data_IF_270022181351
#
_entry.id   IF_270022181351
#
_cell.length_a   1.000
_cell.length_b   1.000
_cell.length_c   1.000
_cell.angle_alpha   90.00
_cell.angle_beta   90.00
_cell.angle_gamma   90.00
#
_symmetry.space_group_name_H-M   'P 1'
#
loop_
_entity.id
_entity.type
_entity.pdbx_description
1 polymer ?
#
# COMPACT_ATOMS: atom_id res chain seq x y z
N UNK A 1 1.55 -12.45 9.49
CA UNK A 1 1.17 -11.37 9.78
C UNK A 1 1.06 -9.75 8.27
N UNK A 2 0.04 -9.06 8.57
CA UNK A 2 -0.31 -8.29 7.74
C UNK A 2 0.58 -7.07 7.96
N UNK A 3 1.05 -6.59 6.65
CA UNK A 3 2.13 -5.59 6.63
C UNK A 3 1.84 -4.43 5.23
N UNK A 4 1.90 -3.47 5.97
CA UNK A 4 1.69 -2.06 4.41
C UNK A 4 3.28 -2.27 4.05
N UNK A 5 3.46 -1.82 3.08
CA UNK A 5 4.51 -0.98 2.50
C UNK A 5 4.01 -0.03 1.19
N UNK A 6 4.79 0.75 1.23
CA UNK A 6 5.14 1.96 0.01
C UNK A 6 5.66 1.59 -1.07
N UNK A 7 5.13 1.45 -2.20
CA UNK A 7 5.13 1.08 -3.32
C UNK A 7 6.78 2.00 -4.29
N UNK A 8 6.90 3.16 -3.80
CA UNK A 8 8.31 4.12 -4.07
C UNK A 8 9.48 4.02 -2.77
N UNK A 9 8.74 4.35 -1.62
CA UNK A 9 10.05 4.64 -1.27
C UNK A 9 10.56 3.29 -0.16
N UNK A 10 9.42 2.55 0.18
CA UNK A 10 9.61 1.23 0.89
C UNK A 10 9.19 1.44 2.24
N UNK A 11 8.63 2.14 2.75
CA UNK A 11 8.06 2.38 4.12
C UNK A 11 7.39 1.67 4.53
N UNK A 12 7.57 0.98 5.58
CA UNK A 12 6.84 -0.43 6.00
C UNK A 12 5.98 0.33 7.40
N UNK A 13 4.58 -0.17 7.40
CA UNK A 13 3.78 -0.27 8.48
C UNK A 13 3.59 -1.75 9.15
N UNK A 14 4.01 -1.43 9.99
CA UNK A 14 4.06 -3.18 11.00
C UNK A 14 3.07 -3.35 11.78
N UNK A 15 2.76 -1.85 12.52
CA UNK A 15 1.44 -2.38 13.98
C UNK A 15 0.39 -2.15 13.24
N UNK A 16 -0.38 -3.36 13.98
CA UNK A 16 -1.58 -3.51 13.51
C UNK A 16 -2.45 -2.63 14.04
N UNK A 17 -2.32 -1.90 14.74
CA UNK A 17 -3.22 -0.76 15.21
C UNK A 17 -2.93 0.61 13.98
N UNK A 18 -2.06 0.90 13.16
CA UNK A 18 -2.00 1.71 12.23
C UNK A 18 -2.44 0.90 11.15
N UNK A 19 -2.39 -0.23 10.69
CA UNK A 19 -3.01 -0.99 9.58
C UNK A 19 -4.35 -0.70 9.95
N UNK A 20 -5.01 -1.44 10.89
CA UNK A 20 -6.35 -1.06 11.04
C UNK A 20 -6.87 -0.01 10.51
N UNK A 21 -6.54 1.07 11.12
CA UNK A 21 -6.75 2.60 11.03
C UNK A 21 -6.46 2.96 9.24
N UNK A 22 -5.65 2.41 8.88
CA UNK A 22 -5.04 2.85 7.23
C UNK A 22 -6.26 2.10 6.47
N UNK A 23 -6.60 0.54 6.97
CA UNK A 23 -7.84 0.07 5.92
C UNK A 23 -9.12 0.85 6.01
N UNK A 24 -9.12 1.53 7.52
CA UNK A 24 -10.75 1.84 7.57
C UNK A 24 -10.78 3.23 6.45
N UNK A 25 -9.34 3.98 6.56
CA UNK A 25 -9.76 5.00 5.62
C UNK A 25 -9.39 4.97 3.84
N UNK A 26 -9.24 3.61 3.88
CA UNK A 26 -8.92 3.01 1.82
C UNK A 26 -10.13 3.51 1.28
N UNK A 27 -11.19 3.14 1.74
CA UNK A 27 -12.34 3.11 0.87
C UNK A 27 -12.74 5.27 0.81
N UNK A 28 -12.70 5.59 1.44
CA UNK A 28 -12.35 7.44 1.71
C UNK A 28 -11.13 7.57 0.04
N UNK A 29 -10.09 7.34 0.75
CA UNK A 29 -9.00 6.94 -0.51
C UNK A 29 -9.34 6.82 -1.77
N UNK A 30 -9.77 5.83 -2.12
CA UNK A 30 -10.07 5.30 -3.34
C UNK A 30 -11.06 5.90 -3.86
N UNK A 31 -11.94 6.49 -3.36
CA UNK A 31 -13.26 7.25 -4.04
C UNK A 31 -12.74 8.22 -3.96
N UNK A 32 -11.59 8.98 -3.35
CA UNK A 32 -10.95 10.64 -3.63
C UNK A 32 -10.42 10.50 -4.76
N UNK A 33 -9.09 9.08 -5.03
CA UNK A 33 -8.27 8.99 -6.66
C UNK A 33 -9.33 8.77 -7.71
N UNK A 34 -10.53 7.92 -7.51
CA UNK A 34 -11.62 7.83 -8.85
C UNK A 34 -12.04 9.32 -9.08
N UNK A 35 -12.85 10.22 -8.17
CA UNK A 35 -13.20 11.02 -8.53
C UNK A 35 -12.28 12.36 -9.34
N UNK A 36 -10.41 11.88 -8.74
CA UNK A 36 -9.85 12.76 -9.61
C UNK A 36 -9.97 12.17 -10.89
N UNK A 37 -10.74 11.10 -11.64
CA UNK A 37 -10.02 10.14 -12.58
C UNK A 37 -8.53 9.92 -12.80
N UNK A 38 -8.59 9.28 -11.29
CA UNK A 38 -6.76 8.36 -10.84
C UNK A 38 -7.25 6.93 -10.34
N UNK A 39 -6.32 5.69 -11.17
CA UNK A 39 -6.66 4.97 -10.38
C UNK A 39 -5.65 4.60 -9.09
N UNK A 40 -6.59 4.31 -8.29
CA UNK A 40 -5.52 3.81 -6.94
C UNK A 40 -4.46 2.36 -6.94
N UNK A 41 -3.43 2.63 -7.02
CA UNK A 41 -2.35 1.90 -6.95
C UNK A 41 -2.31 1.14 -5.71
N UNK A 42 -2.70 1.54 -4.65
CA UNK A 42 -2.78 1.12 -3.26
C UNK A 42 -4.06 1.49 -2.20
N UNK A 43 -3.80 0.78 -1.00
CA UNK A 43 -4.96 1.04 -0.11
C UNK A 43 -4.83 2.79 0.17
N UNK A 44 -3.59 3.49 0.37
CA UNK A 44 -3.75 4.42 1.09
C UNK A 44 -2.81 5.19 0.94
N UNK A 45 -2.69 6.64 0.67
CA UNK A 45 -0.80 7.03 0.38
C UNK A 45 0.03 6.93 1.35
N UNK A 46 1.28 7.21 1.22
CA UNK A 46 2.44 6.79 2.00
C UNK A 46 2.64 7.69 2.83
N UNK A 47 2.88 7.61 4.46
CA UNK A 47 3.15 8.27 5.21
C UNK A 47 3.87 9.91 4.69
N UNK A 48 4.89 9.72 4.15
CA UNK A 48 5.41 10.60 3.25
C UNK A 48 4.84 11.22 1.72
N UNK A 49 3.62 11.45 1.51
CA UNK A 49 2.82 11.21 0.19
C UNK A 49 3.78 12.37 -0.50
N UNK A 50 3.46 13.87 0.20
CA UNK A 50 4.46 14.86 -0.39
C UNK A 50 5.27 14.79 -0.96
N UNK A 51 6.22 14.01 -0.57
CA UNK A 51 7.78 14.19 -1.25
C UNK A 51 7.49 12.52 -2.35
N UNK A 52 7.23 11.30 -1.63
CA UNK A 52 7.57 10.10 -1.74
C UNK A 52 6.27 10.16 -3.07
N UNK A 53 5.13 10.07 -3.13
CA UNK A 53 3.47 10.42 -4.00
C UNK A 53 4.00 8.62 -3.95
N UNK A 54 4.44 7.97 -3.46
CA UNK A 54 4.09 6.73 -3.07
C UNK A 54 2.54 6.23 -2.86
N UNK A 55 1.93 5.08 -2.73
CA UNK A 55 0.51 4.01 -2.23
C UNK A 55 1.06 3.07 -1.49
N UNK A 56 0.64 2.75 -0.23
CA UNK A 56 0.54 1.86 0.87
C UNK A 56 0.42 0.29 0.05
N UNK A 57 0.74 -0.52 0.05
CA UNK A 57 0.57 -1.70 -0.58
C UNK A 57 0.18 -2.54 0.73
N UNK A 58 -0.83 -3.78 0.57
CA UNK A 58 -0.84 -4.65 1.86
C UNK A 58 -0.05 -5.93 1.20
N UNK A 59 0.98 -6.46 1.71
CA UNK A 59 1.55 -7.72 1.89
C UNK A 59 0.47 -8.42 3.15
N UNK A 60 -0.11 -9.42 2.86
CA UNK A 60 -0.39 -10.18 3.57
C UNK A 60 0.86 -11.65 3.25
N UNK A 61 1.60 -11.90 4.47
CA UNK A 61 2.15 -12.87 4.59
C UNK A 61 1.42 -14.43 4.00
N UNK A 62 0.50 -14.13 3.27
CA UNK A 62 -0.06 -15.65 2.84
C UNK A 62 1.52 -16.51 2.75
N UNK A 63 1.87 -17.68 3.79
CA UNK A 63 2.34 -18.61 4.04
C UNK A 63 3.14 -18.92 2.16
N UNK A 64 4.27 -17.98 1.90
CA UNK A 64 4.86 -18.91 0.83
C UNK A 64 4.67 -19.54 -0.47
N UNK A 65 4.15 -18.62 -1.33
CA UNK A 65 4.78 -18.97 -2.19
C UNK A 65 5.93 -18.42 -2.78
N UNK A 66 7.06 -19.39 -2.79
CA UNK A 66 8.41 -19.08 -2.93
C UNK A 66 7.87 -18.96 -4.84
N UNK A 67 8.26 -17.84 -5.44
CA UNK A 67 8.49 -18.16 -7.32
C UNK A 67 7.74 -17.13 -7.67
N UNK A 68 8.05 -15.74 -7.44
CA UNK A 68 8.06 -14.71 -8.48
C UNK A 68 9.14 -13.39 -8.36
N UNK A 69 10.48 -13.87 -7.88
CA UNK A 69 11.31 -12.76 -8.90
C UNK A 69 12.14 -13.29 -10.15
N UNK A 70 11.07 -13.36 -11.20
CA UNK A 70 11.55 -13.13 -12.45
C UNK A 70 11.90 -12.16 -13.02
N UNK A 71 13.41 -12.15 -13.40
CA UNK A 71 14.10 -10.84 -13.62
C UNK A 71 13.78 -10.63 -14.93
N UNK A 72 14.36 -8.92 -15.15
CA UNK A 72 14.50 -8.32 -16.12
C UNK A 72 14.71 -9.12 -17.36
N UNK A 73 14.55 -8.77 -18.56
CA UNK A 73 14.39 -8.92 -19.76
C UNK A 73 15.49 -7.68 -20.50
#
# INVERSE_FOLDING_TARGET
MDILVCDKCGFQLDKREDIVLALDGTEAWQNSCRARGEEPRGLFPCKYYFQCKGQMLLIKESKKKKGLFGKNK
#
